data_IF_015982041405
#
_entry.id   IF_015982041405
#
_cell.length_a   1.000
_cell.length_b   1.000
_cell.length_c   1.000
_cell.angle_alpha   90.00
_cell.angle_beta   90.00
_cell.angle_gamma   90.00
#
_symmetry.space_group_name_H-M   'P 1'
#
loop_
_entity.id
_entity.type
_entity.pdbx_description
1 polymer ?
#
# COMPACT_ATOMS: atom_id res chain seq x y z
N UNK A 1 30.22 -23.18 33.48
CA UNK A 1 28.97 -23.74 33.58
C UNK A 1 28.19 -23.93 35.24
N UNK A 2 27.33 -22.74 34.83
CA UNK A 2 25.99 -22.78 36.44
C UNK A 2 25.63 -23.51 36.21
N UNK A 3 25.89 -24.66 37.33
CA UNK A 3 24.91 -25.98 37.82
C UNK A 3 23.91 -25.85 37.75
N UNK A 4 23.17 -26.68 36.86
CA UNK A 4 21.52 -27.20 36.96
C UNK A 4 20.85 -27.02 37.82
N UNK A 5 21.45 -27.06 39.13
CA UNK A 5 20.86 -27.07 40.45
C UNK A 5 20.74 -25.37 41.06
N UNK A 6 21.55 -24.61 40.05
CA UNK A 6 21.37 -23.28 40.65
C UNK A 6 20.26 -22.66 39.93
N UNK A 7 19.94 -22.76 38.93
CA UNK A 7 18.74 -22.27 38.37
C UNK A 7 17.36 -23.55 38.96
N UNK A 8 17.68 -24.31 39.12
CA UNK A 8 16.14 -25.14 39.57
C UNK A 8 15.81 -24.04 41.19
N UNK A 9 16.83 -23.90 41.59
CA UNK A 9 16.65 -22.93 43.05
C UNK A 9 15.51 -21.52 42.72
N UNK A 10 16.23 -20.79 41.82
CA UNK A 10 15.69 -20.05 41.66
C UNK A 10 14.73 -19.70 41.01
N UNK A 11 14.21 -20.44 39.89
CA UNK A 11 12.69 -20.84 39.72
C UNK A 11 11.61 -21.52 40.60
N UNK A 12 12.13 -21.56 41.70
CA UNK A 12 11.26 -21.82 43.06
C UNK A 12 11.20 -20.87 43.53
N UNK A 13 12.26 -19.70 44.36
CA UNK A 13 11.97 -18.48 44.66
C UNK A 13 11.68 -17.18 43.91
N UNK A 14 11.79 -17.77 42.92
CA UNK A 14 10.89 -16.75 41.90
C UNK A 14 9.29 -16.59 41.73
N UNK A 15 8.50 -16.69 42.98
CA UNK A 15 7.05 -16.30 42.86
C UNK A 15 6.83 -15.06 41.55
N UNK A 16 6.28 -15.66 40.60
CA UNK A 16 5.69 -15.19 39.28
C UNK A 16 4.17 -14.33 39.92
N UNK A 17 4.12 -13.66 39.94
CA UNK A 17 2.78 -12.96 40.28
C UNK A 17 1.94 -13.05 38.96
N UNK A 18 1.64 -14.30 38.85
CA UNK A 18 0.25 -14.59 37.64
C UNK A 18 -0.98 -14.45 38.01
N UNK A 19 -0.86 -13.16 37.55
CA UNK A 19 -2.38 -12.40 37.51
C UNK A 19 -3.58 -12.96 36.80
N UNK A 20 -4.17 -13.91 37.11
CA UNK A 20 -5.22 -14.74 36.88
C UNK A 20 -6.02 -13.38 36.42
N UNK A 21 -6.75 -13.50 35.24
CA UNK A 21 -8.00 -13.53 34.23
C UNK A 21 -8.79 -13.76 35.06
N UNK A 22 -9.53 -12.62 35.46
CA UNK A 22 -11.09 -13.14 36.16
C UNK A 22 -12.19 -13.82 34.83
N UNK A 23 -13.06 -14.56 35.58
CA UNK A 23 -13.71 -15.76 34.43
C UNK A 23 -14.72 -14.73 33.28
N UNK A 24 -14.73 -14.65 32.26
CA UNK A 24 -15.69 -14.37 31.77
C UNK A 24 -17.03 -13.42 32.62
N UNK A 25 -17.55 -14.84 33.65
CA UNK A 25 -18.97 -14.33 34.14
C UNK A 25 -18.68 -13.21 34.86
N UNK A 26 -17.32 -12.61 35.57
CA UNK A 26 -17.30 -11.92 36.67
C UNK A 26 -17.58 -10.51 36.25
N UNK A 27 -17.96 -9.42 37.66
CA UNK A 27 -18.47 -8.79 37.48
C UNK A 27 -18.00 -7.68 36.61
N UNK A 28 -16.30 -7.43 36.91
CA UNK A 28 -14.77 -6.82 36.75
C UNK A 28 -14.81 -6.58 35.31
N UNK A 29 -15.21 -8.20 34.42
CA UNK A 29 -15.19 -8.45 33.02
C UNK A 29 -16.60 -7.76 32.21
N UNK A 30 -17.75 -8.01 32.62
CA UNK A 30 -19.07 -7.67 32.27
C UNK A 30 -19.28 -6.09 32.22
N UNK A 31 -18.33 -5.71 33.34
CA UNK A 31 -18.34 -4.40 33.44
C UNK A 31 -17.12 -3.40 32.58
N UNK A 32 -16.74 -4.17 31.38
CA UNK A 32 -15.98 -3.37 30.59
C UNK A 32 -16.68 -2.70 29.59
N UNK A 33 -16.51 -1.30 30.16
CA UNK A 33 -17.29 -0.44 28.61
C UNK A 33 -16.59 -0.68 27.70
N UNK A 34 -17.14 -1.35 26.40
CA UNK A 34 -16.66 -1.86 24.85
C UNK A 34 -16.96 0.04 24.21
N UNK A 35 -15.07 0.10 24.07
CA UNK A 35 -14.80 1.85 23.70
C UNK A 35 -15.19 1.16 22.17
N UNK A 36 -15.17 2.50 21.58
CA UNK A 36 -14.85 2.96 19.82
C UNK A 36 -13.76 1.70 19.71
N UNK A 37 -12.69 1.75 20.10
CA UNK A 37 -10.85 1.57 19.62
C UNK A 37 -11.32 0.17 19.50
N UNK A 38 -12.62 -0.66 20.90
CA UNK A 38 -12.54 -2.16 20.45
C UNK A 38 -13.44 -2.64 19.72
N UNK A 39 -14.26 -1.68 18.94
CA UNK A 39 -15.12 -2.26 18.05
C UNK A 39 -14.73 -2.44 16.48
N UNK A 40 -13.02 -1.15 16.49
CA UNK A 40 -12.59 -0.66 15.76
C UNK A 40 -11.90 -2.17 15.35
N UNK A 41 -11.24 -2.51 17.05
CA UNK A 41 -10.05 -3.45 16.58
C UNK A 41 -10.62 -5.11 16.54
N UNK A 42 -11.70 -5.27 16.96
CA UNK A 42 -12.93 -6.90 16.35
C UNK A 42 -12.93 -6.48 14.70
N UNK A 43 -13.49 -5.54 14.07
CA UNK A 43 -14.20 -5.15 12.65
C UNK A 43 -12.46 -5.19 11.87
N UNK A 44 -11.39 -4.70 13.01
CA UNK A 44 -10.06 -5.46 12.41
C UNK A 44 -9.47 -6.68 12.18
N UNK A 45 -9.75 -7.18 13.12
CA UNK A 45 -9.53 -8.84 13.44
C UNK A 45 -10.72 -9.72 12.28
N UNK A 46 -11.95 -9.15 12.17
CA UNK A 46 -13.02 -10.00 11.75
C UNK A 46 -12.50 -9.65 10.11
N UNK A 47 -11.56 -8.86 9.78
CA UNK A 47 -11.76 -8.37 8.16
C UNK A 47 -10.22 -8.62 7.50
N UNK A 48 -9.44 -8.14 8.13
CA UNK A 48 -8.15 -8.33 7.90
C UNK A 48 -7.47 -9.00 8.03
N UNK A 49 -7.75 -10.26 9.27
CA UNK A 49 -7.64 -11.82 9.34
C UNK A 49 -7.73 -12.24 8.02
N UNK A 50 -8.76 -12.27 7.18
CA UNK A 50 -9.31 -12.82 6.19
C UNK A 50 -8.54 -12.46 4.93
N UNK A 51 -7.83 -11.39 5.10
CA UNK A 51 -6.82 -10.56 3.81
C UNK A 51 -5.58 -10.95 3.63
N UNK A 52 -4.81 -10.92 4.96
CA UNK A 52 -3.60 -11.02 5.08
C UNK A 52 -3.24 -12.77 5.88
N UNK A 53 -4.01 -13.43 6.40
CA UNK A 53 -4.17 -14.52 7.06
C UNK A 53 -2.61 -14.16 8.24
N UNK A 54 -1.98 -15.24 8.09
CA UNK A 54 -0.65 -15.28 9.27
C UNK A 54 -0.14 -14.09 9.19
N UNK A 55 -0.04 -13.60 8.49
CA UNK A 55 0.82 -11.94 8.37
C UNK A 55 0.42 -10.72 9.09
N UNK A 56 -1.44 -11.59 9.91
CA UNK A 56 -2.51 -9.95 10.13
C UNK A 56 -1.47 -10.21 11.78
N UNK A 57 -1.40 -10.63 12.30
CA UNK A 57 -0.98 -11.07 13.89
C UNK A 57 0.61 -10.45 13.88
N UNK A 58 1.45 -10.05 13.05
CA UNK A 58 2.55 -9.60 12.57
C UNK A 58 2.29 -7.67 12.60
N UNK A 59 1.16 -7.61 11.75
CA UNK A 59 0.56 -6.30 11.14
C UNK A 59 -0.16 -5.30 12.43
N UNK A 60 -1.12 -6.67 13.11
CA UNK A 60 -1.48 -6.39 14.73
C UNK A 60 -0.73 -5.16 15.05
N UNK A 61 0.31 -6.29 15.82
CA UNK A 61 1.15 -6.15 16.41
C UNK A 61 2.21 -4.67 16.60
N UNK A 62 2.26 -4.68 14.99
CA UNK A 62 2.87 -3.33 14.89
C UNK A 62 1.70 -2.21 14.67
N UNK A 63 0.84 -2.22 14.64
CA UNK A 63 -0.57 -1.01 14.32
C UNK A 63 -0.46 -0.94 15.98
N UNK A 64 -0.43 -1.63 16.87
CA UNK A 64 -0.43 -1.85 18.62
C UNK A 64 0.96 -0.95 18.64
N UNK A 65 1.69 -1.21 18.11
CA UNK A 65 3.04 -0.66 18.88
C UNK A 65 3.37 0.59 18.41
N UNK A 66 4.49 1.30 18.98
CA UNK A 66 5.09 2.64 18.49
C UNK A 66 5.58 2.77 17.23
N UNK A 67 4.87 3.91 16.81
CA UNK A 67 4.55 4.06 15.45
C UNK A 67 6.08 5.33 14.67
N UNK A 68 6.87 4.30 13.97
CA UNK A 68 8.01 5.46 13.85
C UNK A 68 7.57 6.07 12.89
N UNK A 69 8.56 7.70 12.90
CA UNK A 69 8.53 8.70 12.20
C UNK A 69 9.94 8.45 11.52
N UNK A 70 9.85 9.63 10.35
CA UNK A 70 10.52 10.07 9.26
C UNK A 70 10.84 11.74 9.35
N UNK A 71 12.02 12.31 9.42
CA UNK A 71 12.10 13.47 9.41
C UNK A 71 12.33 13.78 8.10
N UNK A 72 11.03 14.78 7.74
CA UNK A 72 11.38 15.84 6.69
C UNK A 72 11.94 16.53 6.55
N UNK A 73 13.39 16.75 5.99
CA UNK A 73 14.26 18.37 6.29
C UNK A 73 13.42 19.27 4.82
N UNK A 74 13.23 20.36 5.75
CA UNK A 74 12.51 21.79 5.38
C UNK A 74 13.92 22.72 4.49
N UNK A 75 13.63 22.53 3.65
CA UNK A 75 14.96 23.20 2.73
C UNK A 75 14.56 24.72 2.69
N UNK A 76 13.61 25.52 3.00
CA UNK A 76 13.39 26.59 2.94
C UNK A 76 13.67 27.28 4.30
N UNK A 77 14.07 26.70 5.52
CA UNK A 77 15.19 26.94 6.82
C UNK A 77 16.36 26.12 6.45
N UNK A 78 17.05 26.40 7.44
CA UNK A 78 18.46 26.12 7.88
C UNK A 78 18.61 24.38 7.24
N UNK A 79 18.75 23.95 6.46
CA UNK A 79 18.74 22.07 5.86
C UNK A 79 20.15 21.92 6.46
N UNK A 80 21.30 22.79 6.07
CA UNK A 80 22.54 21.66 6.39
C UNK A 80 22.83 21.59 7.54
N UNK A 81 22.56 22.64 8.24
CA UNK A 81 23.02 22.60 9.62
C UNK A 81 22.07 21.15 10.27
N UNK A 82 20.79 21.18 9.96
CA UNK A 82 20.06 20.19 10.51
C UNK A 82 20.75 18.83 9.95
N UNK A 83 20.56 19.00 8.44
CA UNK A 83 21.48 17.38 8.22
C UNK A 83 22.43 16.80 8.48
N UNK A 84 23.41 17.96 9.39
CA UNK A 84 24.46 17.29 9.88
C UNK A 84 24.50 16.66 11.12
N UNK A 85 23.24 17.73 11.94
CA UNK A 85 22.55 17.11 13.70
C UNK A 85 22.22 15.85 13.16
N UNK A 86 21.20 16.21 12.70
CA UNK A 86 20.49 14.26 12.62
C UNK A 86 21.24 12.99 12.16
N UNK A 87 22.21 13.12 10.88
CA UNK A 87 23.00 12.17 10.71
C UNK A 87 24.80 12.08 12.32
N UNK A 88 24.22 13.14 13.29
CA UNK A 88 24.96 12.92 14.57
C UNK A 88 24.43 11.71 15.13
N UNK A 89 23.08 11.99 15.41
CA UNK A 89 21.89 11.29 16.11
C UNK A 89 21.96 9.63 15.20
N UNK A 90 22.73 9.17 14.41
CA UNK A 90 22.55 7.99 13.40
C UNK A 90 21.42 8.06 12.72
N UNK A 91 20.87 8.78 12.85
CA UNK A 91 19.36 8.51 11.55
C UNK A 91 19.93 9.07 10.24
N UNK A 92 19.52 7.82 8.95
CA UNK A 92 19.96 7.65 8.14
C UNK A 92 19.66 8.30 6.80
N UNK A 93 20.25 8.96 5.78
CA UNK A 93 19.28 9.76 4.51
C UNK A 93 18.50 8.73 3.75
N UNK A 94 17.45 8.68 3.34
CA UNK A 94 16.57 8.29 2.67
C UNK A 94 17.24 7.72 1.30
N UNK A 95 17.33 9.12 0.62
CA UNK A 95 17.55 9.11 -0.46
C UNK A 95 19.11 8.33 -0.85
N UNK A 96 20.21 8.02 -0.20
CA UNK A 96 21.14 7.71 -0.35
C UNK A 96 21.19 6.61 0.10
N UNK A 97 20.28 5.79 0.60
CA UNK A 97 19.48 4.34 0.68
C UNK A 97 18.73 4.23 -0.09
N UNK A 98 18.32 4.60 -0.85
CA UNK A 98 17.05 4.69 -2.02
C UNK A 98 18.08 4.38 -3.20
N UNK A 99 18.77 5.24 -3.50
CA UNK A 99 19.88 5.64 -4.54
C UNK A 99 20.98 3.92 -4.53
N UNK A 100 20.90 3.30 -3.22
CA UNK A 100 22.05 2.13 -3.26
C UNK A 100 21.29 0.94 -3.62
N UNK A 101 20.18 1.12 -3.16
CA UNK A 101 19.57 0.05 -3.04
C UNK A 101 18.91 0.08 -5.24
N UNK A 102 19.06 1.42 -5.71
CA UNK A 102 18.44 1.30 -6.84
C UNK A 102 19.63 1.21 -7.60
N UNK A 103 20.80 0.99 -7.25
CA UNK A 103 22.45 0.68 -7.68
C UNK A 103 22.17 -0.68 -7.68
N UNK A 104 22.32 -1.82 -6.50
CA UNK A 104 21.99 -3.33 -6.77
C UNK A 104 20.93 -3.78 -7.22
N UNK A 105 19.74 -3.27 -7.90
CA UNK A 105 18.77 -3.99 -8.38
C UNK A 105 19.10 -3.42 -9.74
N UNK A 106 19.87 -2.59 -10.12
CA UNK A 106 20.19 -2.52 -11.53
C UNK A 106 21.55 -3.63 -12.22
N UNK A 107 22.54 -3.42 -11.09
CA UNK A 107 23.70 -4.86 -11.29
C UNK A 107 22.93 -5.74 -11.45
N UNK A 108 22.28 -6.43 -10.57
CA UNK A 108 21.72 -7.86 -10.46
C UNK A 108 20.65 -8.07 -11.75
N UNK A 109 20.20 -7.08 -12.41
CA UNK A 109 19.22 -7.00 -13.52
C UNK A 109 20.31 -6.88 -14.82
N UNK A 110 21.32 -6.43 -14.86
CA UNK A 110 22.60 -6.24 -15.96
C UNK A 110 23.31 -8.25 -15.75
N UNK A 111 23.30 -8.74 -14.98
CA UNK A 111 23.43 -9.99 -14.70
C UNK A 111 22.76 -10.82 -14.88
N UNK A 112 21.38 -10.81 -14.79
CA UNK A 112 20.40 -11.71 -15.54
C UNK A 112 20.57 -11.86 -16.68
N UNK A 113 20.57 -10.60 -17.62
CA UNK A 113 20.38 -10.34 -18.68
C UNK A 113 21.17 -10.83 -19.20
N UNK A 114 22.59 -10.53 -18.79
CA UNK A 114 23.94 -11.34 -19.12
C UNK A 114 23.54 -12.88 -19.28
N UNK A 115 23.26 -13.09 -18.57
CA UNK A 115 23.17 -14.80 -18.04
C UNK A 115 22.04 -15.65 -19.11
N UNK A 116 21.06 -14.99 -19.30
CA UNK A 116 19.55 -15.05 -20.30
C UNK A 116 20.70 -14.64 -21.50
N UNK A 117 21.49 -13.64 -21.80
CA UNK A 117 21.81 -13.92 -23.35
C UNK A 117 22.59 -14.64 -23.62
N UNK A 118 23.75 -15.54 -22.70
CA UNK A 118 24.49 -16.32 -22.41
C UNK A 118 23.81 -17.51 -22.62
N UNK A 119 22.98 -18.02 -22.13
CA UNK A 119 22.13 -19.35 -22.45
C UNK A 119 21.36 -19.44 -23.49
N UNK A 120 20.82 -18.21 -23.78
CA UNK A 120 20.41 -17.99 -25.32
C UNK A 120 21.81 -18.41 -26.68
N UNK A 121 22.85 -17.88 -26.60
CA UNK A 121 23.86 -18.15 -27.02
C UNK A 121 24.43 -19.54 -27.06
N UNK A 122 24.54 -19.75 -25.99
CA UNK A 122 24.53 -21.44 -25.53
C UNK A 122 23.43 -22.80 -26.47
N UNK A 123 22.50 -22.16 -26.63
CA UNK A 123 21.32 -22.90 -27.57
C UNK A 123 21.63 -22.38 -29.00
N UNK A 124 21.90 -21.31 -29.06
CA UNK A 124 22.04 -20.87 -30.56
C UNK A 124 23.33 -21.61 -31.03
N UNK A 125 24.20 -22.07 -30.24
CA UNK A 125 25.87 -23.05 -31.09
C UNK A 125 25.30 -24.31 -30.77
N UNK A 126 24.32 -25.17 -29.71
CA UNK A 126 24.22 -26.52 -29.89
C UNK A 126 23.00 -26.88 -30.81
N UNK A 127 21.90 -25.57 -31.41
CA UNK A 127 21.18 -25.70 -32.33
C UNK A 127 22.30 -25.49 -33.39
N UNK A 128 23.35 -24.79 -34.00
CA UNK A 128 24.42 -25.09 -34.76
C UNK A 128 24.92 -26.39 -35.33
N UNK A 129 25.67 -26.95 -34.14
CA UNK A 129 25.95 -28.25 -33.89
C UNK A 129 25.35 -28.86 -34.16
N UNK A 130 23.87 -29.27 -34.02
CA UNK A 130 22.70 -30.38 -34.28
C UNK A 130 22.48 -29.59 -35.92
N UNK A 131 22.42 -28.66 -36.52
CA UNK A 131 22.38 -28.74 -38.27
C UNK A 131 23.36 -28.74 -38.54
N UNK A 132 24.93 -28.83 -38.62
CA UNK A 132 26.33 -29.41 -38.82
C UNK A 132 26.06 -30.45 -39.05
N UNK A 133 25.91 -31.64 -37.90
CA UNK A 133 25.92 -32.97 -38.04
C UNK A 133 24.52 -33.48 -38.65
N UNK A 134 23.20 -32.89 -38.38
CA UNK A 134 21.98 -33.24 -39.79
C UNK A 134 22.66 -32.93 -40.85
N UNK A 135 23.40 -31.92 -41.25
CA UNK A 135 24.02 -31.73 -42.83
C UNK A 135 25.04 -32.99 -43.57
N UNK A 136 26.09 -33.35 -42.46
CA UNK A 136 26.38 -34.29 -42.10
C UNK A 136 25.85 -35.62 -42.73
N UNK A 137 25.25 -36.06 -41.81
CA UNK A 137 24.27 -37.14 -41.85
C UNK A 137 23.26 -36.42 -43.50
N UNK A 138 23.17 -35.52 -43.66
CA UNK A 138 21.80 -35.90 -45.10
C UNK A 138 22.67 -35.93 -46.02
N UNK A 139 24.13 -35.34 -46.06
CA UNK A 139 24.91 -36.23 -47.30
C UNK A 139 25.31 -37.41 -47.87
N UNK A 140 24.58 -38.26 -46.44
CA UNK A 140 24.81 -39.71 -46.58
C UNK A 140 23.40 -40.56 -46.67
N UNK A 141 22.36 -39.61 -47.06
CA UNK A 141 20.55 -40.38 -46.44
C UNK A 141 19.69 -40.03 -47.19
N UNK A 142 20.15 -40.30 -48.73
CA UNK A 142 18.73 -39.82 -49.39
C UNK A 142 17.41 -41.11 -49.19
N UNK A 143 16.50 -41.14 -48.51
CA UNK A 143 15.00 -41.63 -49.34
C UNK A 143 13.93 -41.41 -47.91
N UNK A 144 12.68 -40.85 -48.46
CA UNK A 144 11.60 -41.20 -47.92
C UNK A 144 11.02 -41.14 -46.45
N UNK A 145 9.64 -40.64 -46.62
CA UNK A 145 8.41 -40.27 -46.18
C UNK A 145 7.68 -39.18 -46.09
N UNK A 146 6.95 -39.20 -46.81
CA UNK A 146 6.17 -38.14 -46.64
C UNK A 146 4.96 -38.27 -45.84
N UNK A 147 4.33 -37.56 -44.78
CA UNK A 147 3.31 -37.97 -43.90
C UNK A 147 2.33 -36.37 -44.31
N UNK A 148 1.33 -36.87 -45.26
CA UNK A 148 0.74 -35.75 -45.34
C UNK A 148 -0.85 -35.79 -43.88
N UNK A 149 -0.94 -34.73 -43.58
CA UNK A 149 -1.47 -34.72 -42.44
C UNK A 149 -2.84 -33.44 -43.04
N UNK A 150 -3.61 -34.32 -42.77
CA UNK A 150 -5.18 -33.81 -43.68
C UNK A 150 -5.87 -33.33 -42.62
N UNK A 151 -6.38 -31.91 -43.18
CA UNK A 151 -7.40 -30.67 -42.27
C UNK A 151 -8.71 -31.19 -42.51
N UNK A 152 -8.97 -32.26 -41.66
CA UNK A 152 -10.10 -32.81 -41.60
C UNK A 152 -10.68 -32.68 -39.89
N UNK A 153 -9.72 -32.68 -38.89
CA UNK A 153 -9.98 -32.97 -37.72
C UNK A 153 -10.05 -31.62 -36.68
N UNK A 154 -10.04 -30.42 -37.78
CA UNK A 154 -10.68 -29.47 -37.18
C UNK A 154 -11.76 -28.62 -37.52
N UNK A 155 -12.55 -29.55 -38.06
CA UNK A 155 -14.40 -28.89 -38.92
C UNK A 155 -15.11 -28.83 -37.46
N UNK A 156 -15.86 -27.69 -37.24
CA UNK A 156 -17.02 -27.35 -36.69
C UNK A 156 -18.18 -28.61 -36.52
N UNK A 157 -18.51 -29.28 -37.44
CA UNK A 157 -19.36 -30.14 -37.47
C UNK A 157 -18.97 -31.06 -36.18
N UNK A 158 -17.17 -31.86 -36.51
CA UNK A 158 -17.16 -32.71 -35.69
C UNK A 158 -17.08 -32.42 -34.11
N UNK A 159 -17.04 -31.14 -33.70
CA UNK A 159 -17.78 -30.75 -32.04
C UNK A 159 -18.88 -30.32 -32.08
N UNK A 160 -20.23 -30.02 -32.81
CA UNK A 160 -21.19 -30.19 -32.59
C UNK A 160 -22.10 -31.29 -32.39
N UNK A 161 -21.66 -32.52 -33.12
CA UNK A 161 -21.98 -33.85 -32.70
C UNK A 161 -21.93 -34.57 -31.17
N UNK A 162 -20.55 -33.99 -30.40
CA UNK A 162 -20.34 -34.40 -29.43
C UNK A 162 -21.31 -33.38 -27.84
N UNK A 163 -21.93 -31.99 -28.02
CA UNK A 163 -21.98 -31.69 -27.71
C UNK A 163 -23.92 -32.33 -26.87
N UNK A 164 -24.14 -32.13 -25.28
CA UNK A 164 -25.08 -32.70 -24.90
C UNK A 164 -26.02 -31.27 -23.90
N UNK A 165 -27.18 -31.24 -24.57
CA UNK A 165 -28.20 -30.33 -24.37
C UNK A 165 -28.42 -30.40 -22.69
N UNK A 166 -28.62 -30.01 -21.80
CA UNK A 166 -29.40 -29.62 -20.93
C UNK A 166 -30.68 -29.66 -21.00
N UNK A 167 -31.65 -29.73 -20.74
CA UNK A 167 -32.97 -29.92 -20.75
C UNK A 167 -33.88 -29.77 -19.44
N UNK A 168 -33.15 -29.41 -18.14
CA UNK A 168 -33.97 -29.70 -16.97
C UNK A 168 -34.06 -27.90 -16.76
N UNK A 169 -35.22 -27.24 -17.19
CA UNK A 169 -34.97 -25.89 -16.93
C UNK A 169 -36.55 -25.87 -17.48
N UNK A 170 -37.94 -26.79 -16.44
CA UNK A 170 -38.99 -26.35 -16.56
C UNK A 170 -39.12 -25.92 -15.16
N UNK A 171 -39.76 -24.26 -15.15
CA UNK A 171 -40.26 -23.83 -14.06
C UNK A 171 -42.06 -24.54 -13.83
N UNK A 172 -42.63 -25.18 -13.22
CA UNK A 172 -43.88 -25.27 -12.99
C UNK A 172 -44.59 -24.21 -12.47
N UNK A 173 -45.68 -23.54 -12.85
CA UNK A 173 -46.43 -22.46 -12.92
C UNK A 173 -47.45 -22.72 -11.47
N UNK A 174 -47.21 -24.01 -10.67
CA UNK A 174 -48.43 -24.45 -10.09
C UNK A 174 -47.86 -24.28 -8.46
N UNK A 175 -48.24 -23.85 -8.12
CA UNK A 175 -48.45 -23.33 -6.40
C UNK A 175 -48.07 -22.27 -5.62
N UNK A 176 -49.17 -21.02 -6.08
CA UNK A 176 -49.17 -19.62 -5.42
C UNK A 176 -49.76 -19.94 -4.42
N UNK A 177 -48.75 -20.04 -3.13
CA UNK A 177 -49.29 -20.08 -1.75
C UNK A 177 -50.53 -18.77 -1.63
N UNK A 178 -51.20 -19.77 -0.89
CA UNK A 178 -52.44 -18.80 -0.45
C UNK A 178 -52.19 -17.35 -0.17
N UNK A 179 -53.08 -16.77 -0.41
CA UNK A 179 -53.33 -15.28 0.18
C UNK A 179 -53.93 -15.36 1.71
N UNK A 180 -53.83 -16.19 2.17
CA UNK A 180 -54.47 -16.45 3.73
C UNK A 180 -53.43 -16.57 4.56
N UNK A 181 -52.00 -17.04 4.14
CA UNK A 181 -50.63 -16.93 5.49
C UNK A 181 -50.22 -15.43 4.86
N UNK A 182 -50.28 -14.55 4.58
CA UNK A 182 -50.03 -13.11 4.80
C UNK A 182 -50.92 -11.69 6.05
N UNK A 183 -51.74 -12.81 6.24
CA UNK A 183 -52.27 -11.89 7.13
C UNK A 183 -52.49 -12.53 8.75
N UNK A 184 -51.40 -13.36 9.10
CA UNK A 184 -51.28 -14.24 10.43
C UNK A 184 -50.00 -13.41 11.05
N UNK A 185 -50.76 -12.37 11.71
CA UNK A 185 -50.37 -11.13 13.09
C UNK A 185 -49.08 -11.96 13.78
N UNK A 186 -47.98 -11.55 13.58
CA UNK A 186 -47.06 -11.91 14.81
C UNK A 186 -46.27 -10.93 14.88
N UNK A 187 -46.88 -11.02 16.68
CA UNK A 187 -46.25 -10.07 17.57
C UNK A 187 -44.82 -9.46 17.28
N UNK A 188 -44.41 -8.45 17.20
CA UNK A 188 -42.97 -7.91 17.65
C UNK A 188 -42.31 -8.16 18.99
N UNK A 189 -41.65 -9.23 19.12
CA UNK A 189 -41.58 -9.42 20.12
C UNK A 189 -39.62 -8.89 20.53
N UNK A 190 -38.93 -8.65 19.42
CA UNK A 190 -37.24 -8.07 19.16
C UNK A 190 -37.56 -6.87 18.15
N UNK A 191 -36.45 -6.09 18.80
CA UNK A 191 -35.83 -4.78 17.44
C UNK A 191 -35.19 -5.61 16.06
N UNK A 192 -35.83 -6.01 15.17
CA UNK A 192 -35.60 -5.98 14.22
C UNK A 192 -34.54 -5.00 13.25
N UNK A 193 -33.15 -5.47 12.60
CA UNK A 193 -32.37 -4.47 12.63
C UNK A 193 -30.59 -4.99 12.69
N UNK A 194 -30.57 -5.54 13.72
CA UNK A 194 -29.38 -6.05 14.03
C UNK A 194 -28.90 -7.47 13.10
N UNK A 195 -29.96 -8.39 12.60
CA UNK A 195 -29.95 -9.69 12.15
C UNK A 195 -28.87 -9.67 10.33
N UNK A 196 -29.88 -7.71 9.97
CA UNK A 196 -28.79 -7.72 8.98
C UNK A 196 -27.31 -7.16 8.75
N UNK A 197 -26.73 -7.19 9.85
CA UNK A 197 -25.23 -7.27 10.27
C UNK A 197 -24.31 -8.17 9.70
N UNK A 198 -24.48 -8.56 8.09
CA UNK A 198 -23.58 -9.27 7.65
C UNK A 198 -22.07 -8.96 7.86
N UNK A 199 -20.97 -9.26 8.45
CA UNK A 199 -19.95 -8.76 8.87
C UNK A 199 -19.13 -8.72 7.21
N UNK A 200 -18.49 -7.81 7.05
CA UNK A 200 -17.81 -7.33 5.86
C UNK A 200 -17.27 -7.91 4.87
N UNK A 201 -16.50 -8.78 5.63
CA UNK A 201 -16.11 -10.17 4.87
C UNK A 201 -16.21 -11.34 4.67
N UNK A 202 -17.70 -11.06 5.05
CA UNK A 202 -18.72 -12.53 4.20
C UNK A 202 -19.13 -11.47 3.10
N UNK A 203 -19.32 -10.00 2.78
CA UNK A 203 -19.73 -9.29 1.71
C UNK A 203 -18.89 -9.79 0.71
N UNK A 204 -17.28 -9.10 0.94
CA UNK A 204 -16.52 -9.36 0.11
C UNK A 204 -16.15 -10.85 -0.37
N UNK A 205 -16.68 -11.55 0.07
CA UNK A 205 -16.24 -13.40 -0.07
C UNK A 205 -17.38 -13.46 -1.41
N UNK A 206 -17.95 -12.77 -1.60
CA UNK A 206 -19.23 -12.35 -2.69
C UNK A 206 -18.77 -12.18 -4.34
N UNK A 207 -17.17 -11.21 -3.76
CA UNK A 207 -17.12 -10.58 -5.04
C UNK A 207 -15.97 -11.67 -5.54
N UNK A 208 -15.70 -12.30 -4.54
CA UNK A 208 -14.27 -13.21 -5.52
C UNK A 208 -14.47 -14.22 -6.36
N UNK A 209 -15.56 -14.56 -6.27
CA UNK A 209 -15.80 -15.62 -7.32
C UNK A 209 -16.56 -15.91 -8.82
N UNK A 210 -15.56 -14.60 -9.40
CA UNK A 210 -15.91 -14.88 -11.07
C UNK A 210 -14.89 -13.40 -12.46
N UNK A 211 -14.38 -12.63 -11.37
CA UNK A 211 -13.66 -11.77 -12.54
C UNK A 211 -11.86 -12.38 -12.32
N UNK A 212 -11.65 -13.28 -13.40
CA UNK A 212 -10.41 -13.13 -14.16
C UNK A 212 -10.32 -11.73 -14.70
N UNK A 213 -9.92 -10.63 -14.11
CA UNK A 213 -9.40 -9.62 -14.87
C UNK A 213 -8.35 -9.94 -14.72
N UNK A 214 -7.18 -10.24 -15.42
CA UNK A 214 -5.61 -10.77 -15.85
C UNK A 214 -5.15 -9.05 -15.48
N UNK A 215 -5.07 -8.71 -14.69
CA UNK A 215 -4.21 -6.73 -14.57
C UNK A 215 -2.78 -7.69 -14.40
N UNK A 216 -2.10 -7.33 -15.26
CA UNK A 216 -0.94 -6.71 -16.19
C UNK A 216 -0.18 -5.80 -15.27
N UNK A 217 0.29 -6.76 -14.99
CA UNK A 217 1.48 -6.55 -13.16
C UNK A 217 3.12 -6.16 -14.21
N UNK A 218 3.25 -4.67 -14.53
CA UNK A 218 4.12 -4.88 -14.91
C UNK A 218 4.89 -3.93 -13.58
N UNK A 219 6.01 -4.14 -13.34
CA UNK A 219 6.83 -4.12 -12.36
C UNK A 219 7.31 -2.50 -12.85
N UNK A 220 7.51 -1.62 -12.28
CA UNK A 220 8.26 -0.42 -12.29
C UNK A 220 9.35 -0.60 -11.54
N UNK A 221 10.32 -0.27 -11.94
CA UNK A 221 11.68 -0.15 -11.49
C UNK A 221 12.63 1.41 -11.46
N UNK A 222 12.36 2.28 -12.40
CA UNK A 222 12.79 3.47 -12.48
C UNK A 222 11.52 4.63 -11.84
N UNK A 223 11.54 4.21 -10.41
CA UNK A 223 11.10 5.59 -9.82
C UNK A 223 11.79 6.36 -9.30
N UNK A 224 12.11 7.98 -9.66
CA UNK A 224 13.12 8.83 -8.99
C UNK A 224 12.52 8.87 -7.75
N UNK A 225 14.09 9.44 -6.81
CA UNK A 225 13.64 10.29 -6.00
C UNK A 225 14.38 11.44 -6.23
N UNK A 226 13.48 12.78 -5.56
CA UNK A 226 13.69 13.87 -6.07
C UNK A 226 15.69 14.11 -5.12
N UNK A 227 16.55 15.16 -6.22
CA UNK A 227 17.36 15.44 -5.33
C UNK A 227 17.33 16.53 -4.66
N UNK A 228 16.27 17.26 -4.11
CA UNK A 228 16.38 18.28 -3.21
C UNK A 228 15.43 17.58 -1.95
N UNK A 229 14.93 16.47 -2.39
CA UNK A 229 14.05 16.13 -0.87
C UNK A 229 14.97 15.27 0.10
N UNK A 230 14.98 15.59 0.88
CA UNK A 230 16.09 15.06 2.23
C UNK A 230 15.15 14.57 3.19
N UNK A 231 15.03 13.01 3.74
CA UNK A 231 14.22 12.59 4.28
C UNK A 231 15.31 11.69 5.61
N UNK A 232 15.10 11.87 6.85
CA UNK A 232 15.78 11.24 7.79
C UNK A 232 15.43 9.65 8.46
N UNK A 233 15.61 8.81 8.65
CA UNK A 233 15.09 7.88 9.59
C UNK A 233 15.78 6.94 10.27
N UNK A 234 15.37 6.29 11.12
CA UNK A 234 16.60 5.45 12.35
C UNK A 234 16.73 4.46 11.21
N UNK A 235 17.67 3.63 11.39
CA UNK A 235 17.43 1.88 11.36
C UNK A 235 16.65 1.17 11.90
N UNK A 236 16.01 -0.12 11.40
CA UNK A 236 14.74 -0.91 11.45
C UNK A 236 14.60 -1.40 12.91
N UNK A 237 15.50 -1.58 13.69
CA UNK A 237 15.67 -2.00 15.10
C UNK A 237 15.49 -0.97 16.10
N UNK A 238 15.77 0.56 15.73
CA UNK A 238 16.14 1.63 16.20
C UNK A 238 14.63 1.91 16.51
N UNK A 239 14.21 2.39 17.65
CA UNK A 239 13.05 2.59 18.46
C UNK A 239 13.25 4.21 19.03
N UNK A 240 14.28 4.74 18.88
CA UNK A 240 14.41 6.12 19.39
C UNK A 240 13.66 7.43 18.42
N UNK A 241 12.96 7.94 19.21
CA UNK A 241 12.37 9.30 18.48
C UNK A 241 13.05 10.85 18.22
N UNK A 242 12.83 11.45 16.93
CA UNK A 242 13.72 12.52 17.16
C UNK A 242 13.06 13.43 17.75
N UNK A 243 14.22 14.27 18.13
CA UNK A 243 13.95 15.86 18.85
C UNK A 243 12.43 16.29 18.54
N UNK A 244 12.39 17.14 18.78
CA UNK A 244 11.30 18.40 18.63
C UNK A 244 11.59 19.03 17.18
N UNK A 245 11.12 19.79 16.27
CA UNK A 245 11.78 20.60 15.47
C UNK A 245 11.78 21.82 15.99
N UNK A 246 13.13 22.45 15.61
CA UNK A 246 13.90 23.73 16.05
C UNK A 246 13.27 24.83 15.16
N UNK A 247 13.12 26.56 15.38
CA UNK A 247 13.06 26.99 14.36
C UNK A 247 14.31 27.68 14.20
N UNK A 248 14.87 27.43 13.05
CA UNK A 248 16.16 28.59 12.69
C UNK A 248 16.43 29.72 12.59
N UNK A 249 17.16 30.44 11.70
CA UNK A 249 17.54 32.01 10.99
C UNK A 249 16.35 32.37 10.67
N UNK A 250 15.60 31.91 10.07
CA UNK A 250 14.59 32.08 9.06
C UNK A 250 12.59 32.29 9.77
N UNK A 251 13.07 31.61 10.67
CA UNK A 251 11.65 31.66 12.07
C UNK A 251 11.16 30.79 11.33
N UNK A 252 11.15 29.72 10.65
CA UNK A 252 10.36 28.47 10.44
C UNK A 252 11.13 26.81 11.04
N UNK A 253 10.53 26.10 10.88
CA UNK A 253 11.02 24.78 11.37
C UNK A 253 11.74 24.12 10.64
N UNK A 254 13.05 23.27 11.16
CA UNK A 254 14.00 22.71 10.24
C UNK A 254 13.33 21.62 9.83
N UNK A 255 12.34 20.54 10.59
CA UNK A 255 12.40 19.20 9.43
C UNK A 255 10.69 19.22 9.81
N UNK A 256 10.14 18.35 9.57
CA UNK A 256 8.79 17.65 9.36
C UNK A 256 8.57 15.90 9.22
N UNK A 257 7.94 16.00 10.79
CA UNK A 257 7.80 14.87 11.31
C UNK A 257 6.59 14.08 11.04
N UNK A 258 6.68 12.67 10.12
CA UNK A 258 5.25 12.46 9.60
C UNK A 258 5.86 10.95 9.60
N UNK A 259 4.78 9.82 9.07
CA UNK A 259 4.88 8.42 8.86
C UNK A 259 5.70 8.05 7.32
N UNK A 260 6.50 7.25 7.90
CA UNK A 260 6.95 7.11 6.57
C UNK A 260 5.97 6.60 5.22
N UNK A 261 5.33 5.85 5.37
CA UNK A 261 4.10 5.36 4.45
C UNK A 261 3.68 6.49 3.89
N UNK A 262 3.51 8.15 4.45
CA UNK A 262 2.44 8.69 3.73
C UNK A 262 3.78 9.88 2.80
N UNK A 263 5.02 9.23 2.46
CA UNK A 263 6.14 9.73 1.55
C UNK A 263 5.55 8.94 0.16
N UNK A 264 5.57 7.94 0.38
CA UNK A 264 5.39 6.92 -1.29
C UNK A 264 4.17 7.47 -2.09
N UNK A 265 2.97 7.76 -1.78
CA UNK A 265 2.00 8.55 -2.67
C UNK A 265 2.44 9.82 -3.39
N UNK A 266 3.36 10.66 -2.57
CA UNK A 266 4.03 11.98 -3.74
C UNK A 266 5.17 11.43 -4.50
N UNK A 267 5.84 10.28 -3.94
CA UNK A 267 6.99 9.70 -4.71
C UNK A 267 6.43 9.37 -5.25
N UNK A 268 5.40 8.40 -5.52
CA UNK A 268 4.38 7.10 -6.71
C UNK A 268 3.68 8.09 -7.25
N UNK A 269 3.28 9.83 -6.91
CA UNK A 269 3.04 10.46 -8.15
C UNK A 269 3.87 11.08 -9.54
N UNK A 270 5.16 11.12 -9.17
CA UNK A 270 6.16 11.28 -10.19
C UNK A 270 6.11 12.75 -10.62
N UNK A 271 6.27 13.90 -9.51
CA UNK A 271 5.90 14.79 -10.39
C UNK A 271 7.49 15.63 -10.62
N UNK A 272 6.84 15.93 -11.57
CA UNK A 272 7.94 16.96 -13.10
C UNK A 272 7.90 18.81 -12.51
N UNK A 273 9.40 19.06 -12.67
CA UNK A 273 9.37 20.77 -12.61
C UNK A 273 8.83 20.87 -13.26
N UNK A 274 7.99 22.51 -13.03
CA UNK A 274 6.04 23.00 -13.64
C UNK A 274 5.19 22.52 -13.82
N UNK A 275 5.02 21.44 -12.85
CA UNK A 275 3.84 20.90 -12.47
C UNK A 275 2.71 21.36 -11.69
N UNK A 276 1.50 21.71 -11.58
CA UNK A 276 0.33 22.17 -11.42
C UNK A 276 0.26 21.31 -10.49
N UNK A 277 0.37 20.95 -9.07
CA UNK A 277 -0.03 19.76 -8.26
C UNK A 277 -1.22 20.44 -7.74
N UNK A 278 -1.90 19.31 -7.49
CA UNK A 278 -3.69 19.70 -6.54
C UNK A 278 -3.76 18.43 -5.23
N UNK A 279 -3.38 19.26 -4.30
CA UNK A 279 -4.02 17.89 -3.06
C UNK A 279 -5.18 17.90 -2.65
N UNK A 280 -6.40 16.79 -3.25
CA UNK A 280 -7.96 17.13 -3.17
C UNK A 280 -8.29 17.13 -1.77
N UNK A 281 -7.53 16.41 -0.57
CA UNK A 281 -7.68 16.23 1.02
C UNK A 281 -6.87 16.42 1.32
N UNK A 282 -5.88 17.90 1.86
CA UNK A 282 -5.11 17.85 2.22
C UNK A 282 -4.62 17.99 3.26
N UNK A 283 -5.01 18.10 4.42
CA UNK A 283 -5.24 18.22 5.77
C UNK A 283 -4.99 17.10 6.52
N UNK A 284 -3.50 17.04 7.13
CA UNK A 284 -3.14 18.36 7.86
C UNK A 284 -2.16 19.38 6.97
N UNK A 285 -1.95 18.64 6.03
CA UNK A 285 -1.33 19.38 5.01
C UNK A 285 0.33 18.64 4.66
N UNK A 286 0.93 17.55 5.63
CA UNK A 286 1.94 17.52 5.32
C UNK A 286 2.78 16.41 4.00
N UNK A 287 1.28 16.08 3.02
CA UNK A 287 1.62 15.81 1.79
C UNK A 287 2.04 16.76 0.79
N UNK A 288 0.99 17.58 0.85
CA UNK A 288 1.66 18.80 0.30
C UNK A 288 2.74 20.03 0.61
N UNK A 289 2.95 19.79 1.99
CA UNK A 289 4.55 20.52 2.15
C UNK A 289 5.51 19.33 1.59
N UNK A 290 5.32 18.22 1.89
CA UNK A 290 5.88 17.76 0.95
C UNK A 290 6.68 17.42 -0.34
N UNK A 291 5.77 18.25 -1.20
CA UNK A 291 4.97 18.20 -2.86
C UNK A 291 5.96 19.59 -3.05
N UNK A 292 6.15 20.36 -1.79
CA UNK A 292 7.15 21.57 -2.16
C UNK A 292 8.62 21.35 -1.65
N UNK A 293 8.71 20.52 -1.21
CA UNK A 293 10.43 20.47 -0.76
C UNK A 293 10.97 19.74 -1.90
N UNK A 294 10.35 18.97 -2.82
CA UNK A 294 10.94 18.33 -3.95
C UNK A 294 11.13 19.54 -5.16
N UNK A 295 10.68 20.88 -4.38
CA UNK A 295 10.95 22.19 -5.50
C UNK A 295 10.81 21.82 -6.66
N UNK A 296 10.13 21.12 -7.31
CA UNK A 296 8.95 20.81 -8.73
C UNK A 296 7.75 21.71 -8.81
N UNK A 297 6.61 21.97 -8.25
CA UNK A 297 5.37 22.44 -8.71
C UNK A 297 5.99 23.47 -8.53
N UNK A 298 4.79 24.39 -9.81
CA UNK A 298 4.94 25.48 -9.97
C UNK A 298 3.54 26.54 -9.07
N UNK A 299 2.93 25.42 -8.97
CA UNK A 299 1.30 25.79 -8.72
C UNK A 299 1.25 24.68 -7.73
N UNK A 300 0.88 24.81 -6.09
CA UNK A 300 0.36 24.19 -5.53
C UNK A 300 -1.14 24.28 -5.02
N UNK A 301 -2.18 23.46 -4.75
CA UNK A 301 -3.42 23.53 -4.52
C UNK A 301 -4.04 22.75 -3.75
N UNK A 302 -3.90 23.37 -2.35
CA UNK A 302 -4.29 22.25 -1.22
C UNK A 302 -5.91 22.50 -1.14
N UNK A 303 -6.79 21.89 -1.15
CA UNK A 303 -8.05 21.68 -0.69
C UNK A 303 -8.26 20.48 0.17
N UNK A 304 -9.76 21.50 1.08
CA UNK A 304 -10.27 19.94 2.25
C UNK A 304 -11.70 20.69 2.46
N UNK A 305 -12.85 19.89 2.45
CA UNK A 305 -14.09 19.84 2.39
C UNK A 305 -14.46 20.59 3.64
N UNK A 306 -13.35 20.84 5.00
CA UNK A 306 -13.62 21.32 6.28
C UNK A 306 -12.51 22.38 6.53
N UNK A 307 -13.36 23.63 6.62
CA UNK A 307 -12.40 24.80 7.29
C UNK A 307 -11.84 24.68 7.94
N UNK A 308 -12.08 24.20 9.32
CA UNK A 308 -11.17 23.98 10.28
C UNK A 308 -9.64 22.78 9.58
N UNK A 309 -9.91 21.94 9.33
CA UNK A 309 -9.18 21.03 8.36
C UNK A 309 -7.87 22.38 7.47
N UNK A 310 -8.36 22.62 6.54
CA UNK A 310 -8.00 23.89 5.57
C UNK A 310 -6.99 24.90 6.63
N UNK A 311 -7.65 25.25 7.58
CA UNK A 311 -6.82 26.28 8.66
C UNK A 311 -5.50 25.40 9.19
N UNK A 312 -5.71 24.11 9.33
CA UNK A 312 -4.28 23.37 9.87
C UNK A 312 -3.45 23.24 8.53
N UNK A 313 -3.73 23.22 7.47
CA UNK A 313 -2.89 23.19 6.22
C UNK A 313 -2.03 24.55 6.60
N UNK A 314 -2.98 25.46 6.38
CA UNK A 314 -2.43 26.99 6.39
C UNK A 314 -1.43 27.06 7.52
N UNK A 315 -1.79 26.74 9.01
CA UNK A 315 -0.67 26.55 10.29
C UNK A 315 0.57 25.96 9.73
N UNK A 316 0.40 24.85 9.05
CA UNK A 316 1.38 23.88 8.86
C UNK A 316 2.58 24.71 7.74
N UNK A 317 1.52 25.24 6.84
CA UNK A 317 2.75 26.43 5.32
C UNK A 317 3.45 27.61 6.21
N UNK A 318 2.67 28.00 7.28
CA UNK A 318 2.75 29.22 8.04
C UNK A 318 4.14 28.67 9.33
N UNK A 319 4.21 27.03 9.66
CA UNK A 319 5.27 27.02 10.30
C UNK A 319 6.44 26.59 9.56
N UNK A 320 6.46 26.60 8.28
CA UNK A 320 7.91 25.48 7.44
C UNK A 320 7.98 26.59 6.33
N UNK A 321 7.31 27.30 5.81
CA UNK A 321 7.74 28.65 4.94
C UNK A 321 7.69 29.94 5.47
N UNK A 322 8.79 30.40 4.94
CA UNK A 322 9.35 31.82 5.50
C UNK A 322 8.07 32.95 4.67
N UNK A 323 8.04 33.62 5.16
CA UNK A 323 7.06 34.75 4.48
C UNK A 323 5.95 34.47 3.92
N UNK A 324 5.22 33.31 4.24
CA UNK A 324 4.18 32.88 3.55
C UNK A 324 2.96 33.57 3.10
N UNK A 325 2.63 34.85 3.42
CA UNK A 325 1.80 35.46 3.03
C UNK A 325 2.30 36.20 1.53
N UNK A 326 3.47 36.50 1.55
CA UNK A 326 4.00 37.65 0.35
C UNK A 326 4.65 36.52 -1.01
N UNK A 327 5.33 35.61 -0.01
CA UNK A 327 6.05 34.91 -1.12
C UNK A 327 5.19 33.96 -1.92
N UNK A 328 4.25 33.18 -0.64
CA UNK A 328 3.63 32.01 -2.28
C UNK A 328 2.04 31.97 -2.10
N UNK A 329 1.22 33.22 -1.00
CA UNK A 329 -0.27 33.16 -1.60
C UNK A 329 -0.10 34.46 -2.79
N UNK A 330 0.24 35.73 -2.73
CA UNK A 330 0.63 36.60 -3.62
C UNK A 330 1.01 36.34 -4.39
N UNK A 331 2.09 35.52 -4.96
CA UNK A 331 2.77 35.07 -5.81
C UNK A 331 1.96 34.29 -6.84
N UNK A 332 0.82 33.48 -5.79
CA UNK A 332 -0.22 32.43 -6.39
C UNK A 332 0.54 31.01 -6.75
N UNK A 333 1.78 30.94 -5.97
CA UNK A 333 2.37 29.68 -5.80
C UNK A 333 1.46 28.82 -5.16
N UNK A 334 1.32 29.18 -4.08
CA UNK A 334 0.21 28.00 -3.13
C UNK A 334 -1.48 28.91 -3.09
N UNK A 335 -2.53 27.88 -3.39
CA UNK A 335 -3.48 28.28 -2.87
C UNK A 335 -4.40 27.62 -2.30
N UNK A 336 -5.24 27.84 -1.10
CA UNK A 336 -6.03 27.23 -0.49
C UNK A 336 -7.55 27.06 -0.69
N UNK A 337 -8.19 26.20 -1.29
CA UNK A 337 -9.56 25.98 -1.10
C UNK A 337 -10.33 25.11 -0.01
N UNK A 338 -11.28 25.62 -0.21
CA UNK A 338 -12.50 24.35 0.51
C UNK A 338 -13.88 24.40 -0.33
N UNK A 339 -13.27 23.26 -1.05
CA UNK A 339 -14.30 22.99 -2.21
C UNK A 339 -14.88 21.07 -1.29
N UNK A 340 -15.80 20.70 -1.75
CA UNK A 340 -16.29 18.89 -2.17
C UNK A 340 -15.32 18.68 -3.04
N UNK A 341 -13.98 18.11 -2.94
CA UNK A 341 -13.60 17.05 -3.96
C UNK A 341 -14.26 16.38 -4.86
N UNK A 342 -15.42 16.13 -4.99
CA UNK A 342 -16.39 15.04 -6.00
C UNK A 342 -16.82 15.98 -6.90
N UNK A 343 -16.66 17.19 -6.84
CA UNK A 343 -17.38 18.37 -7.77
C UNK A 343 -15.93 18.99 -8.07
N UNK A 344 -14.88 19.07 -8.19
CA UNK A 344 -13.56 19.02 -8.39
C UNK A 344 -13.30 18.48 -9.82
N UNK A 345 -13.97 18.99 -10.84
CA UNK A 345 -13.52 18.76 -12.50
C UNK A 345 -12.65 19.32 -13.33
N UNK A 346 -12.61 20.52 -12.99
CA UNK A 346 -11.84 21.18 -14.30
C UNK A 346 -11.21 22.01 -13.79
N UNK A 347 -10.07 21.66 -13.18
CA UNK A 347 -8.94 22.45 -12.97
C UNK A 347 -7.44 21.79 -13.70
N UNK A 348 -6.60 22.64 -14.87
CA UNK A 348 -5.71 22.18 -15.53
C UNK A 348 -4.58 22.04 -14.50
N UNK A 349 -4.87 21.20 -13.68
CA UNK A 349 -3.36 20.39 -12.87
C UNK A 349 -2.68 18.85 -13.68
N UNK A 350 -1.56 18.84 -13.58
CA UNK A 350 -1.12 18.26 -14.29
C UNK A 350 -0.55 16.80 -13.23
N UNK A 351 -0.76 16.87 -11.85
CA UNK A 351 -1.08 15.70 -10.98
C UNK A 351 -1.50 16.13 -9.50
N UNK A 352 -2.58 14.94 -9.86
CA UNK A 352 -3.68 15.46 -8.77
C UNK A 352 -3.08 14.04 -7.77
N UNK A 353 -3.36 14.09 -6.07
CA UNK A 353 -3.08 13.47 -5.03
C UNK A 353 -4.56 13.36 -4.51
N UNK A 354 -5.23 12.11 -4.48
CA UNK A 354 -6.39 11.97 -3.54
C UNK A 354 -5.93 11.45 -2.47
N UNK A 355 -5.91 11.65 -1.26
CA UNK A 355 -5.17 11.50 0.25
C UNK A 355 -6.54 10.90 1.25
#
# INVERSE_FOLDING_TARGET
>A
MLSYSILKRLSRETKQFVRYKNPPDHWSVLRKKVHPKDKALTHMDDFYKQVFDDKWLKIRKAMLGKQKYVAVINNYGDDRETMQELELTGALNMRTLFNLEKGYLKEERLKNMNNKTMEDIFRLDEELDRKIESKIEDDSKESTATEKLTAKDFSLASSLEKAKYDTRRLIDLKDPLSTETLHEFLPATEIKGKEDFIPESTHYKLYDQQTNFAVKMEKEYDIPFPDHLNIYCYERDNKSDFEGPKRGQTDVYNYYLMDGGSILPVLALDLKPGNKFLDMCSAPGGKSLLALQTFFPDLVVSNDSSLSRLNRVESVFRQFLYDFEEKWVKTGKIRLSQRDGRFISEEGFDRILVG
#
